data_IF_060043642165
#
_entry.id   IF_060043642165
#
_cell.length_a   1.000
_cell.length_b   1.000
_cell.length_c   1.000
_cell.angle_alpha   90.00
_cell.angle_beta   90.00
_cell.angle_gamma   90.00
#
_symmetry.space_group_name_H-M   'P 1'
#
loop_
_entity.id
_entity.type
_entity.pdbx_description
1 polymer ?
#
# COMPACT_ATOMS: atom_id res chain seq x y z
N UNK A 1 -24.15 8.97 4.10
CA UNK A 1 -23.84 10.13 4.02
C UNK A 1 -22.34 10.09 3.18
N UNK A 2 -22.29 10.09 2.09
CA UNK A 2 -21.10 10.14 1.25
C UNK A 2 -20.35 11.69 1.55
N UNK A 3 -19.10 11.04 2.38
CA UNK A 3 -18.26 12.25 2.39
C UNK A 3 -17.60 12.45 1.30
N UNK A 4 -17.82 13.90 0.84
CA UNK A 4 -17.24 14.24 -0.72
C UNK A 4 -15.90 14.76 0.23
N UNK A 5 -14.99 14.48 -0.33
CA UNK A 5 -13.65 14.95 -0.23
C UNK A 5 -13.56 16.18 -0.83
N UNK A 6 -13.29 16.90 0.36
CA UNK A 6 -13.19 18.42 -0.10
C UNK A 6 -11.85 18.51 -1.06
N UNK A 7 -12.56 19.40 -2.13
CA UNK A 7 -11.31 19.83 -3.20
C UNK A 7 -10.42 20.05 -3.70
N UNK A 8 -10.05 20.30 -2.33
CA UNK A 8 -8.60 21.11 -1.89
C UNK A 8 -7.63 19.47 -1.41
N UNK A 9 -8.38 18.32 -0.65
CA UNK A 9 -6.92 17.51 -1.07
C UNK A 9 -7.20 16.28 -2.60
N UNK A 10 -7.75 16.82 -3.68
CA UNK A 10 -7.86 16.26 -4.78
C UNK A 10 -6.48 16.95 -5.38
N UNK A 11 -6.57 18.25 -5.12
CA UNK A 11 -5.56 19.07 -5.64
C UNK A 11 -3.85 18.65 -5.38
N UNK A 12 -3.86 18.50 -4.35
CA UNK A 12 -2.22 18.32 -3.33
C UNK A 12 -2.25 17.08 -3.71
N UNK A 13 -2.62 16.05 -3.79
CA UNK A 13 -2.59 14.88 -4.57
C UNK A 13 -2.34 14.81 -6.19
N UNK A 14 -2.55 15.67 -6.96
CA UNK A 14 -2.29 15.72 -8.74
C UNK A 14 -1.23 16.71 -8.63
N UNK A 15 -0.96 17.44 -7.08
CA UNK A 15 0.65 18.21 -7.65
C UNK A 15 1.11 17.06 -6.97
N UNK A 16 1.19 16.19 -6.23
CA UNK A 16 2.10 15.11 -5.68
C UNK A 16 2.54 14.59 -6.48
N UNK A 17 1.47 14.06 -6.98
CA UNK A 17 1.51 13.16 -8.32
C UNK A 17 2.37 14.25 -9.99
N UNK A 18 2.66 14.99 -9.98
CA UNK A 18 3.47 15.79 -11.08
C UNK A 18 4.55 15.39 -10.66
N UNK A 19 5.20 15.21 -9.45
CA UNK A 19 6.73 15.29 -8.73
C UNK A 19 6.71 13.55 -8.80
N UNK A 20 5.81 12.58 -9.24
CA UNK A 20 6.43 11.08 -9.50
C UNK A 20 8.10 10.55 -9.83
N UNK A 21 8.42 9.65 -9.51
CA UNK A 21 9.53 9.11 -10.01
C UNK A 21 9.28 9.03 -11.66
N UNK A 22 10.19 8.57 -12.07
CA UNK A 22 9.89 8.03 -14.04
C UNK A 22 9.59 7.11 -13.79
N UNK A 23 8.44 6.64 -14.36
CA UNK A 23 8.26 5.05 -14.61
C UNK A 23 8.82 3.98 -14.84
N UNK A 24 9.96 4.91 -15.35
CA UNK A 24 11.28 3.87 -15.38
C UNK A 24 11.76 3.04 -14.12
N UNK A 25 11.89 4.17 -12.86
CA UNK A 25 11.80 3.57 -11.83
C UNK A 25 11.61 2.39 -11.04
N UNK A 26 10.23 1.82 -11.53
CA UNK A 26 9.40 0.96 -10.46
C UNK A 26 8.74 0.28 -11.59
N UNK A 27 8.95 0.08 -12.77
CA UNK A 27 8.51 -1.12 -13.64
C UNK A 27 9.49 -2.31 -13.22
N UNK A 28 8.87 -3.31 -12.85
CA UNK A 28 9.28 -4.77 -12.46
C UNK A 28 9.33 -4.61 -10.77
N UNK A 29 9.30 -3.68 -10.53
CA UNK A 29 9.18 -3.61 -9.04
C UNK A 29 7.75 -4.24 -8.12
N UNK A 30 7.74 -3.83 -6.83
CA UNK A 30 6.42 -4.52 -6.46
C UNK A 30 5.75 -2.93 -5.66
N UNK A 31 4.43 -2.92 -6.07
CA UNK A 31 3.79 -1.32 -5.79
C UNK A 31 2.54 -2.01 -4.69
N UNK A 32 3.24 -1.25 -3.09
CA UNK A 32 1.89 -1.60 -2.45
C UNK A 32 1.59 -0.60 -2.03
N UNK A 33 -0.12 -0.40 -2.30
CA UNK A 33 -1.31 0.15 -2.46
C UNK A 33 -2.21 0.14 -0.42
N UNK A 34 -1.81 1.54 -0.34
CA UNK A 34 -2.32 1.40 1.52
C UNK A 34 -2.85 2.43 1.90
N UNK A 35 -3.80 2.73 2.55
CA UNK A 35 -4.61 3.53 3.31
C UNK A 35 -4.16 4.92 3.47
N UNK A 36 -4.04 6.05 2.86
CA UNK A 36 -3.20 6.91 3.24
C UNK A 36 -3.59 7.89 4.28
N UNK A 37 -4.91 7.60 4.91
CA UNK A 37 -5.58 8.11 5.74
C UNK A 37 -5.56 7.53 6.94
N UNK A 38 -5.28 6.16 7.25
CA UNK A 38 -5.03 5.21 8.14
C UNK A 38 -3.28 5.67 9.19
N UNK A 39 -3.51 6.29 9.92
CA UNK A 39 -2.28 5.97 10.79
C UNK A 39 -0.99 4.67 10.81
N UNK A 40 -1.61 3.59 11.24
CA UNK A 40 -1.16 2.16 11.16
C UNK A 40 -0.87 1.90 10.08
N UNK A 41 -1.59 2.14 8.80
CA UNK A 41 -1.01 1.45 8.00
C UNK A 41 0.16 2.49 6.98
N UNK A 42 0.19 3.89 7.52
CA UNK A 42 1.43 4.72 8.10
C UNK A 42 2.92 3.98 8.06
N UNK A 43 2.12 3.33 9.69
CA UNK A 43 3.68 3.28 10.22
C UNK A 43 3.85 1.29 9.87
N UNK A 44 3.01 0.82 9.26
CA UNK A 44 3.71 -0.22 8.13
C UNK A 44 4.68 -0.10 6.87
N UNK A 45 4.09 1.35 6.23
CA UNK A 45 4.94 1.59 5.47
C UNK A 45 6.34 2.03 5.65
N UNK A 46 6.79 2.94 6.57
CA UNK A 46 7.28 3.40 7.60
C UNK A 46 8.55 2.00 8.05
N UNK A 47 8.07 0.78 8.56
CA UNK A 47 8.37 -0.19 8.75
C UNK A 47 8.96 -1.35 7.28
N UNK A 48 8.22 -1.14 6.26
CA UNK A 48 8.46 -1.48 5.20
C UNK A 48 9.75 -0.77 4.32
N UNK A 49 10.13 0.42 4.61
CA UNK A 49 11.07 1.11 3.94
C UNK A 49 12.24 0.86 4.63
N UNK A 50 12.14 0.81 6.33
CA UNK A 50 12.94 0.83 6.93
C UNK A 50 13.68 -0.85 6.53
N UNK A 51 12.88 -2.00 6.10
CA UNK A 51 12.82 -3.24 5.86
C UNK A 51 13.70 -3.93 4.36
N UNK A 52 13.49 -2.86 3.83
CA UNK A 52 13.60 -3.26 1.96
C UNK A 52 14.97 -3.05 1.75
N UNK A 53 15.76 -3.78 1.69
CA UNK A 53 17.29 -3.32 1.53
C UNK A 53 17.78 -3.09 0.13
N UNK A 54 16.53 -4.00 -0.65
CA UNK A 54 16.71 -3.70 -1.74
C UNK A 54 16.50 -2.76 -2.77
N UNK A 55 15.57 -1.94 -2.38
CA UNK A 55 14.52 -1.18 -2.92
C UNK A 55 13.50 -1.52 -3.99
N UNK A 56 12.80 -2.53 -3.44
CA UNK A 56 12.06 -3.29 -4.38
C UNK A 56 10.36 -3.14 -4.40
N UNK A 57 10.78 -1.66 -3.69
CA UNK A 57 8.89 -2.09 -2.79
C UNK A 57 8.58 -0.66 -3.15
N UNK A 58 7.92 -0.03 -4.17
CA UNK A 58 7.34 1.12 -4.10
C UNK A 58 5.91 1.32 -3.20
N UNK A 59 5.65 2.63 -2.78
CA UNK A 59 4.64 3.06 -2.06
C UNK A 59 3.62 3.63 -2.89
N UNK A 60 1.98 3.47 -2.82
CA UNK A 60 1.09 4.97 -3.44
C UNK A 60 0.00 4.62 -2.31
N UNK A 61 -0.57 5.88 -1.63
CA UNK A 61 -2.09 5.84 -1.48
C UNK A 61 -2.96 5.35 -2.13
N UNK A 62 -4.21 4.60 -1.72
CA UNK A 62 -5.28 4.37 -2.66
C UNK A 62 -6.18 5.39 -2.49
N UNK A 63 -6.27 6.41 -2.07
CA UNK A 63 -6.60 7.66 -2.74
C UNK A 63 -5.89 8.71 -4.13
N UNK A 64 -4.65 7.71 -4.64
CA UNK A 64 -4.05 8.96 -5.19
C UNK A 64 -4.43 8.27 -6.66
N UNK A 65 -4.18 9.37 -7.91
CA UNK A 65 -4.62 8.89 -9.34
C UNK A 65 -4.06 8.05 -9.67
N UNK A 66 -2.57 7.51 -9.57
CA UNK A 66 -2.03 6.37 -9.90
C UNK A 66 -2.69 4.92 -9.06
N UNK A 67 -3.01 4.77 -7.79
CA UNK A 67 -3.44 4.28 -7.58
C UNK A 67 -5.10 3.53 -8.31
N UNK A 68 -6.02 4.54 -8.37
CA UNK A 68 -7.59 4.77 -8.76
C UNK A 68 -7.09 3.96 -10.13
N UNK A 69 -6.27 4.56 -11.39
CA UNK A 69 -5.86 4.14 -12.48
C UNK A 69 -5.72 2.91 -12.31
N UNK A 70 -4.26 2.08 -12.07
CA UNK A 70 -4.09 0.79 -11.76
C UNK A 70 -4.58 -0.12 -10.79
N UNK A 71 -5.67 -0.29 -9.62
CA UNK A 71 -6.42 -1.13 -9.52
C UNK A 71 -7.73 -0.93 -10.44
N UNK A 72 -8.11 -0.10 -11.17
CA UNK A 72 -9.04 0.27 -11.71
C UNK A 72 -9.20 -0.32 -13.04
N UNK A 73 -7.99 -1.23 -13.49
CA UNK A 73 -7.54 -2.13 -14.32
C UNK A 73 -8.31 -3.30 -14.17
N UNK A 74 -8.11 -3.46 -13.03
CA UNK A 74 -8.49 -4.86 -12.24
C UNK A 74 -9.99 -4.95 -11.59
N UNK A 75 -10.75 -4.05 -12.05
CA UNK A 75 -12.25 -3.47 -12.08
C UNK A 75 -12.28 -3.36 -9.94
N UNK A 76 -11.24 -3.04 -9.42
CA UNK A 76 -11.14 -2.59 -8.15
C UNK A 76 -11.20 -1.54 -7.83
N UNK A 77 -12.22 -0.76 -6.90
CA UNK A 77 -12.26 0.83 -6.73
C UNK A 77 -11.32 0.84 -5.20
N UNK A 78 -10.35 1.79 -5.87
CA UNK A 78 -9.38 2.13 -4.39
C UNK A 78 -10.06 2.67 -3.46
N UNK A 79 -11.29 3.76 -3.68
CA UNK A 79 -11.71 4.68 -2.66
C UNK A 79 -12.13 3.96 -1.65
N UNK A 80 -13.07 2.78 -1.72
CA UNK A 80 -13.52 1.53 -1.15
C UNK A 80 -12.77 1.83 0.05
N UNK A 81 -11.37 1.53 -0.16
CA UNK A 81 -10.05 1.82 1.00
C UNK A 81 -10.94 0.20 2.14
N UNK A 82 -11.22 -0.94 0.74
CA UNK A 82 -11.01 -2.35 2.02
C UNK A 82 -9.89 -3.22 2.21
N UNK A 83 -8.84 -2.52 2.05
CA UNK A 83 -7.74 -3.42 2.01
C UNK A 83 -6.41 -2.89 1.45
N UNK A 84 -5.54 -3.38 1.64
CA UNK A 84 -3.96 -2.97 1.16
C UNK A 84 -4.28 -3.67 0.44
N UNK A 85 -3.32 -3.13 -1.09
CA UNK A 85 -2.98 -4.33 -2.42
C UNK A 85 -1.77 -4.27 -2.81
N UNK A 86 -1.58 -5.22 -3.57
CA UNK A 86 -0.14 -5.21 -3.96
C UNK A 86 -0.35 -5.38 -5.12
N UNK A 87 0.58 -4.48 -5.97
CA UNK A 87 0.81 -4.91 -7.38
C UNK A 87 2.32 -5.73 -7.63
N UNK A 88 2.83 -6.90 -8.20
CA UNK A 88 3.84 -7.09 -8.24
C UNK A 88 4.23 -7.33 -9.81
N UNK A 89 5.05 -7.33 -9.49
CA UNK A 89 6.06 -6.90 -11.26
C UNK A 89 5.45 -6.24 -12.01
N UNK A 90 5.42 -4.63 -11.41
CA UNK A 90 4.18 -3.58 -11.93
C UNK A 90 4.35 -3.67 -13.49
N UNK A 91 3.92 -3.01 -14.33
CA UNK A 91 4.43 -2.57 -16.16
C UNK A 91 4.89 -4.41 -17.09
N UNK A 92 5.04 -4.93 -16.24
CA UNK A 92 5.53 -6.14 -17.24
C UNK A 92 4.53 -7.33 -17.47
N UNK A 93 4.98 -7.93 -18.44
CA UNK A 93 3.85 -9.63 -18.40
C UNK A 93 3.49 -10.32 -16.66
N UNK A 94 4.01 -10.29 -16.30
CA UNK A 94 4.18 -11.21 -14.65
C UNK A 94 3.20 -10.30 -13.81
N UNK A 95 2.88 -9.11 -14.17
CA UNK A 95 1.67 -8.17 -13.52
C UNK A 95 1.15 -8.60 -12.70
N UNK A 96 0.74 -8.78 -11.38
CA UNK A 96 -0.25 -9.47 -10.57
C UNK A 96 -0.54 -8.82 -9.29
N UNK A 97 -1.62 -8.37 -9.10
CA UNK A 97 -2.73 -8.32 -7.83
C UNK A 97 -2.94 -8.81 -6.50
N UNK A 98 -2.27 -8.54 -5.61
CA UNK A 98 -2.80 -9.02 -4.40
C UNK A 98 -3.27 -8.17 -3.63
N UNK A 99 -4.28 -8.82 -2.84
CA UNK A 99 -5.38 -8.04 -1.68
C UNK A 99 -5.13 -8.67 -0.15
N UNK A 100 -5.20 -8.11 0.80
CA UNK A 100 -5.50 -8.85 2.07
C UNK A 100 -4.19 -9.29 2.31
N UNK A 101 -4.46 -10.48 3.03
CA UNK A 101 -3.44 -11.43 3.48
C UNK A 101 -2.33 -12.05 2.69
N UNK A 102 -2.73 -12.34 1.64
CA UNK A 102 -1.87 -12.77 0.54
C UNK A 102 -0.95 -11.10 0.21
N UNK A 103 -1.34 -9.93 0.44
CA UNK A 103 -0.66 -8.82 0.51
C UNK A 103 0.22 -8.82 0.97
N UNK A 104 -0.03 -8.92 2.01
CA UNK A 104 1.09 -8.11 3.50
C UNK A 104 1.91 -9.45 3.10
N UNK A 105 1.81 -10.94 3.00
CA UNK A 105 2.10 -11.82 3.28
C UNK A 105 3.94 -11.87 1.88
N UNK A 106 3.36 -11.45 0.50
CA UNK A 106 3.87 -11.39 -0.19
C UNK A 106 5.07 -10.09 0.07
N UNK A 107 4.59 -9.10 0.91
CA UNK A 107 5.57 -8.24 1.34
C UNK A 107 6.30 -8.78 2.19
N UNK A 108 6.18 -8.70 3.24
CA UNK A 108 6.65 -9.54 4.22
C UNK A 108 7.99 -10.21 3.80
N UNK A 109 7.77 -11.00 3.22
CA UNK A 109 8.86 -12.33 2.57
C UNK A 109 9.53 -11.70 1.51
N UNK A 110 9.69 -10.50 1.15
CA UNK A 110 10.83 -9.83 0.48
C UNK A 110 11.51 -8.39 1.50
N UNK A 111 10.75 -8.21 2.49
CA UNK A 111 11.77 -7.60 3.35
C UNK A 111 12.77 -8.50 3.95
N UNK A 112 13.93 -7.27 4.89
CA UNK A 112 14.84 -8.36 6.17
C UNK A 112 14.12 -7.83 7.44
N UNK A 113 15.10 -9.11 8.51
CA UNK A 113 15.15 -9.03 9.36
C UNK A 113 13.86 -9.47 10.28
N UNK A 114 13.19 -8.79 10.88
CA UNK A 114 12.27 -9.27 11.84
C UNK A 114 11.01 -9.80 10.88
N UNK A 115 10.94 -8.40 9.74
CA UNK A 115 9.46 -8.84 8.90
C UNK A 115 9.61 -9.88 8.48
N UNK A 116 10.57 -9.97 7.33
CA UNK A 116 10.63 -11.41 6.96
C UNK A 116 10.47 -12.36 8.09
N UNK A 117 10.69 -12.73 8.91
CA UNK A 117 10.82 -13.73 10.28
C UNK A 117 9.22 -14.11 9.69
N UNK A 118 8.35 -12.83 10.10
CA UNK A 118 7.17 -12.95 10.61
C UNK A 118 6.78 -13.44 9.30
N UNK A 119 6.86 -12.74 8.03
CA UNK A 119 6.26 -13.36 6.71
C UNK A 119 6.32 -14.84 6.74
N UNK A 120 7.44 -15.45 6.72
CA UNK A 120 7.91 -16.78 6.97
C UNK A 120 6.92 -17.59 8.11
N UNK A 121 7.09 -17.25 8.80
CA UNK A 121 5.99 -17.36 10.26
C UNK A 121 4.45 -17.81 9.96
N UNK A 122 3.94 -16.59 9.25
CA UNK A 122 2.59 -16.70 8.20
C UNK A 122 2.44 -17.65 7.56
N UNK A 123 3.12 -17.82 6.70
CA UNK A 123 3.61 -18.35 5.58
C UNK A 123 2.92 -19.91 5.71
N UNK A 124 3.47 -20.10 7.25
CA UNK A 124 3.29 -21.81 7.91
C UNK A 124 1.49 -22.15 8.25
N UNK A 125 0.60 -20.74 8.58
CA UNK A 125 -0.31 -20.79 9.15
C UNK A 125 -1.15 -21.35 7.80
N UNK A 126 -2.34 -22.45 8.14
CA UNK A 126 -3.56 -22.27 6.91
C UNK A 126 -4.09 -21.00 6.91
N UNK A 127 -4.75 -20.99 5.52
CA UNK A 127 -4.85 -19.66 4.64
C UNK A 127 -6.10 -19.05 5.78
N UNK A 128 -7.13 -19.36 5.76
CA UNK A 128 -8.03 -19.37 6.83
C UNK A 128 -7.77 -18.46 8.26
N UNK A 129 -6.73 -18.84 8.79
CA UNK A 129 -6.34 -18.49 10.05
C UNK A 129 -5.57 -16.79 9.35
N UNK A 130 -4.70 -16.64 8.46
CA UNK A 130 -3.99 -15.81 7.72
C UNK A 130 -5.22 -14.87 7.36
N UNK A 131 -6.21 -14.71 6.72
CA UNK A 131 -7.16 -14.19 6.47
C UNK A 131 -8.08 -13.51 7.74
N UNK A 132 -8.38 -14.63 8.82
CA UNK A 132 -9.02 -13.88 9.82
C UNK A 132 -8.16 -13.46 10.52
N UNK A 133 -6.88 -13.44 10.77
CA UNK A 133 -5.64 -12.84 11.48
C UNK A 133 -5.63 -11.07 10.56
N UNK A 134 -5.76 -10.85 9.77
CA UNK A 134 -5.85 -9.99 8.92
C UNK A 134 -7.10 -9.16 8.84
N UNK A 135 -7.88 -9.63 9.04
CA UNK A 135 -9.49 -8.94 8.63
C UNK A 135 -9.50 -8.50 10.40
N UNK A 136 -9.46 -9.50 11.86
CA UNK A 136 -9.37 -8.69 12.59
C UNK A 136 -8.41 -7.36 12.71
N UNK A 137 -7.09 -7.37 12.02
CA UNK A 137 -6.43 -5.62 12.19
C UNK A 137 -7.34 -4.68 11.65
N UNK A 138 -7.57 -4.85 9.86
CA UNK A 138 -7.71 -4.53 9.46
C UNK A 138 -9.50 -3.82 9.82
N UNK A 139 -10.15 -4.58 10.58
CA UNK A 139 -11.98 -4.36 10.98
C UNK A 139 -11.29 -3.05 12.38
N UNK A 140 -10.32 -3.31 13.40
CA UNK A 140 -9.92 -2.68 14.08
C UNK A 140 -8.86 -1.38 13.90
N UNK A 141 -8.38 -1.04 12.83
CA UNK A 141 -7.34 -0.27 12.81
C UNK A 141 -7.55 0.93 13.17
N UNK A 142 -8.65 1.57 12.53
CA UNK A 142 -9.03 2.97 13.01
C UNK A 142 -10.13 2.84 14.46
N UNK A 143 -9.79 1.99 15.24
CA UNK A 143 -10.63 1.95 16.79
C UNK A 143 -9.49 2.07 17.29
N UNK A 144 -7.93 1.82 17.16
CA UNK A 144 -6.92 1.63 18.08
C UNK A 144 -5.73 2.67 17.39
N UNK A 145 -6.33 3.26 16.34
CA UNK A 145 -5.12 4.28 15.25
C UNK A 145 -6.21 5.54 15.31
N UNK A 146 -5.76 6.83 15.40
CA UNK A 146 -6.37 8.00 14.78
C UNK A 146 -6.02 7.63 13.19
N UNK A 147 -7.10 8.37 12.69
CA UNK A 147 -7.37 8.15 11.33
C UNK A 147 -6.88 9.90 10.71
N UNK A 148 -5.84 10.07 9.84
CA UNK A 148 -5.41 11.37 9.55
C UNK A 148 -6.40 11.72 8.72
N UNK A 149 -6.06 13.20 8.97
CA UNK A 149 -7.22 14.38 8.42
C UNK A 149 -7.21 13.98 6.61
N UNK A 150 -6.10 13.80 6.36
CA UNK A 150 -5.57 14.02 4.69
C UNK A 150 -4.71 13.18 4.61
N UNK A 151 -4.65 12.23 3.82
CA UNK A 151 -3.15 11.64 3.12
C UNK A 151 -2.10 12.46 3.07
N UNK A 152 -0.69 11.70 3.85
CA UNK A 152 0.10 12.60 3.69
C UNK A 152 1.42 12.36 2.66
N UNK A 153 1.80 13.68 2.54
CA UNK A 153 2.91 13.44 1.39
C UNK A 153 4.30 13.34 2.25
N UNK A 154 4.81 12.20 1.92
CA UNK A 154 5.99 12.06 2.78
C UNK A 154 7.62 12.63 1.97
N UNK A 155 8.57 13.65 2.75
CA UNK A 155 9.27 14.49 2.63
C UNK A 155 10.61 13.33 2.33
N UNK A 156 10.76 12.40 3.58
CA UNK A 156 11.70 11.70 3.47
C UNK A 156 11.28 10.42 2.33
N UNK A 157 12.48 9.85 2.09
CA UNK A 157 11.90 8.73 0.46
C UNK A 157 10.98 9.10 -0.54
N UNK A 158 11.24 10.28 -0.84
CA UNK A 158 10.00 10.67 -1.98
C UNK A 158 10.00 10.07 -2.78
N UNK A 159 11.48 9.68 -3.39
CA UNK A 159 11.39 9.03 -4.92
C UNK A 159 10.71 7.50 -4.71
N UNK A 160 10.24 7.43 -3.62
CA UNK A 160 9.68 5.45 -3.41
C UNK A 160 8.05 6.05 -3.53
N UNK A 161 7.89 6.88 -3.80
CA UNK A 161 5.99 7.29 -3.38
C UNK A 161 5.28 7.52 -4.66
N UNK A 162 4.73 6.87 -5.10
CA UNK A 162 4.04 7.02 -6.54
C UNK A 162 2.40 7.71 -6.18
N UNK A 163 2.17 8.83 -6.60
CA UNK A 163 0.60 9.57 -6.34
C UNK A 163 0.14 9.54 -7.49
#
# INVERSE_FOLDING_TARGET
MSAILAPESTSRLDEAAAANPPETAYIGKHIMLYDGICSYCKGIVEAAIASDARAQIFFSPLQSPFAQEALGRYGIDSLELRSMYVLSDYGTSDEAVRAAAPASNFLLLRLSGELQQLGEANSRKPRAVQDAEYKAVADCRYDTHPKLREVGIPEANRERFIF
#
